data_IF_081448843717
#
_entry.id   IF_081448843717
#
_cell.length_a   1.000
_cell.length_b   1.000
_cell.length_c   1.000
_cell.angle_alpha   90.00
_cell.angle_beta   90.00
_cell.angle_gamma   90.00
#
_symmetry.space_group_name_H-M   'P 1'
#
loop_
_entity.id
_entity.type
_entity.pdbx_description
1 polymer ?
#
# COMPACT_ATOMS: atom_id res chain seq x y z
N UNK A 1 -7.26 -9.74 -52.22
CA UNK A 1 -6.02 -9.14 -51.77
C UNK A 1 -6.62 -8.72 -50.18
N UNK A 2 -5.66 -8.83 -49.32
CA UNK A 2 -5.68 -8.60 -47.92
C UNK A 2 -6.96 -7.95 -47.40
N UNK A 3 -7.91 -9.29 -46.58
CA UNK A 3 -8.10 -9.12 -45.32
C UNK A 3 -7.22 -8.39 -44.00
N UNK A 4 -7.65 -7.61 -42.62
CA UNK A 4 -7.27 -7.03 -42.17
C UNK A 4 -8.24 -6.66 -40.95
N UNK A 5 -9.03 -7.66 -40.09
CA UNK A 5 -9.91 -7.72 -38.85
C UNK A 5 -8.25 -6.86 -37.90
N UNK A 6 -8.51 -5.73 -37.40
CA UNK A 6 -7.95 -5.20 -36.55
C UNK A 6 -8.48 -5.07 -34.78
N UNK A 7 -8.43 -6.25 -34.52
CA UNK A 7 -9.09 -6.33 -33.08
C UNK A 7 -8.02 -5.64 -31.91
N UNK A 8 -8.75 -4.57 -31.21
CA UNK A 8 -8.47 -3.87 -30.32
C UNK A 8 -7.29 -4.87 -29.11
N UNK A 9 -6.07 -4.30 -28.98
CA UNK A 9 -4.82 -5.00 -28.38
C UNK A 9 -5.76 -5.29 -27.30
N UNK A 10 -5.89 -6.08 -26.07
CA UNK A 10 -7.03 -6.74 -25.01
C UNK A 10 -5.07 -6.41 -23.79
N UNK A 11 -4.85 -4.58 -23.65
CA UNK A 11 -4.36 -4.80 -22.73
C UNK A 11 -4.25 -5.30 -21.45
N UNK A 12 -3.23 -6.35 -21.27
CA UNK A 12 -3.87 -6.66 -19.64
C UNK A 12 -3.24 -5.61 -18.83
N UNK A 13 -4.10 -5.17 -18.23
CA UNK A 13 -3.62 -4.50 -17.26
C UNK A 13 -3.15 -5.25 -16.25
N UNK A 14 -1.71 -5.06 -15.81
CA UNK A 14 -0.94 -5.93 -14.95
C UNK A 14 -1.95 -5.38 -13.81
N UNK A 15 -2.78 -6.03 -13.28
CA UNK A 15 -2.94 -5.71 -11.45
C UNK A 15 -1.78 -6.04 -10.92
N UNK A 16 -1.83 -4.68 -10.33
CA UNK A 16 -0.25 -4.90 -9.35
C UNK A 16 -0.81 -6.32 -7.88
N UNK A 17 0.28 -7.01 -7.94
CA UNK A 17 0.32 -7.81 -7.54
C UNK A 17 0.15 -7.27 -6.19
N UNK A 18 0.51 -6.12 -5.51
CA UNK A 18 0.62 -5.44 -4.63
C UNK A 18 0.12 -3.96 -4.41
N UNK A 19 -0.45 -3.31 -3.84
CA UNK A 19 -0.93 -1.54 -3.66
C UNK A 19 -0.22 -1.28 -2.07
N UNK A 20 0.43 -0.24 -2.22
CA UNK A 20 0.59 0.47 -1.04
C UNK A 20 -0.26 1.59 -0.65
N UNK A 21 -1.30 1.64 0.06
CA UNK A 21 -2.12 2.45 -0.13
C UNK A 21 -1.84 3.65 1.03
N UNK A 22 -1.49 4.97 1.14
CA UNK A 22 -1.12 5.95 2.03
C UNK A 22 -1.75 6.79 2.31
N UNK A 23 -2.41 6.54 4.04
CA UNK A 23 -2.97 7.68 4.50
C UNK A 23 -2.69 9.18 4.22
N UNK A 24 -2.71 10.30 3.37
CA UNK A 24 -2.37 11.64 3.31
C UNK A 24 -3.09 12.67 4.08
N UNK A 25 -4.06 12.14 4.65
CA UNK A 25 -4.70 13.26 5.68
C UNK A 25 -4.89 12.99 6.92
N UNK A 26 -3.83 12.08 7.28
CA UNK A 26 -3.63 11.89 9.17
C UNK A 26 -2.88 13.17 9.43
N UNK A 27 -3.62 13.34 10.48
CA UNK A 27 -2.56 14.59 11.00
C UNK A 27 -1.79 14.07 12.68
N UNK A 28 -0.85 14.65 12.60
CA UNK A 28 0.45 14.08 13.77
C UNK A 28 0.98 15.30 14.31
N UNK A 29 0.03 15.44 15.85
CA UNK A 29 0.07 16.88 16.40
C UNK A 29 1.52 17.50 16.88
N UNK A 30 1.93 18.36 16.65
CA UNK A 30 3.07 19.28 16.44
C UNK A 30 3.35 20.30 16.72
N UNK A 31 3.46 20.60 18.30
CA UNK A 31 3.74 21.76 18.68
C UNK A 31 4.78 22.86 18.44
N UNK A 32 5.70 22.56 17.70
CA UNK A 32 6.78 23.30 16.83
C UNK A 32 6.34 23.81 15.82
N UNK A 33 4.86 23.34 15.18
CA UNK A 33 4.50 23.82 13.73
C UNK A 33 3.55 25.25 14.13
N UNK A 34 3.49 26.15 12.81
CA UNK A 34 2.48 27.04 13.16
C UNK A 34 1.04 26.20 13.55
N UNK A 35 0.45 25.45 12.56
CA UNK A 35 -0.68 24.54 12.56
C UNK A 35 -0.79 23.78 13.54
N UNK A 36 0.27 23.35 14.48
CA UNK A 36 0.28 22.79 15.57
C UNK A 36 -0.12 20.97 14.86
N UNK A 37 0.48 20.73 13.53
CA UNK A 37 0.52 19.50 13.11
C UNK A 37 1.25 18.83 11.98
N UNK A 38 1.62 18.34 11.40
CA UNK A 38 2.28 17.98 10.09
C UNK A 38 1.23 16.78 9.16
N UNK A 39 1.52 16.62 8.60
CA UNK A 39 1.05 15.57 7.50
C UNK A 39 1.88 14.44 6.97
N UNK A 40 2.14 13.47 7.84
CA UNK A 40 3.32 12.50 7.45
C UNK A 40 3.67 11.57 6.27
N UNK A 41 2.57 11.54 6.22
CA UNK A 41 1.35 10.76 4.55
C UNK A 41 2.04 11.41 3.54
N UNK A 42 2.37 12.37 3.21
CA UNK A 42 2.15 13.55 2.15
C UNK A 42 3.61 13.12 1.48
N UNK A 43 4.70 13.07 2.53
CA UNK A 43 6.09 12.84 2.10
C UNK A 43 6.07 11.44 1.70
N UNK A 44 5.53 10.57 3.05
CA UNK A 44 5.62 9.08 2.52
C UNK A 44 5.14 8.56 1.09
N UNK A 45 4.32 9.14 0.87
CA UNK A 45 3.10 8.61 -0.82
C UNK A 45 4.59 8.83 -1.59
N UNK A 46 5.22 10.45 -1.39
CA UNK A 46 6.03 10.36 -2.77
C UNK A 46 7.29 10.04 -2.47
N UNK A 47 8.08 9.86 -1.40
CA UNK A 47 9.17 9.10 -1.26
C UNK A 47 9.08 7.48 -1.84
N UNK A 48 7.66 6.95 -1.23
CA UNK A 48 7.50 5.55 -1.76
C UNK A 48 7.30 5.01 -3.15
N UNK A 49 6.53 6.30 -3.59
CA UNK A 49 6.65 6.10 -5.21
C UNK A 49 7.66 6.42 -5.81
N UNK A 50 8.93 6.93 -5.46
CA UNK A 50 10.07 7.26 -6.12
C UNK A 50 10.74 5.77 -5.94
N UNK A 51 10.64 5.40 -4.29
CA UNK A 51 11.03 3.94 -4.05
C UNK A 51 10.68 3.07 -5.31
N UNK A 52 9.37 2.77 -5.18
CA UNK A 52 8.70 1.52 -6.02
C UNK A 52 8.64 1.36 -8.24
N UNK A 53 9.18 3.18 -8.17
CA UNK A 53 9.47 3.42 -9.83
C UNK A 53 9.74 1.53 -10.42
N UNK A 54 8.72 0.66 -11.32
CA UNK A 54 9.27 -0.49 -11.85
C UNK A 54 9.35 -0.97 -11.25
N UNK A 55 8.92 -1.29 -9.81
CA UNK A 55 9.27 -2.51 -9.29
C UNK A 55 7.71 -3.47 -9.45
N UNK A 56 7.06 -3.25 -9.88
CA UNK A 56 5.36 -3.62 -10.17
C UNK A 56 4.60 -3.45 -8.97
N UNK A 57 5.04 -2.89 -7.97
CA UNK A 57 3.85 -2.45 -6.74
C UNK A 57 3.44 -1.00 -6.91
N UNK A 58 2.05 -0.71 -6.97
CA UNK A 58 1.78 0.43 -6.94
C UNK A 58 1.67 0.99 -5.96
N UNK A 59 1.86 2.87 -5.76
CA UNK A 59 1.38 3.47 -4.59
C UNK A 59 0.53 4.09 -4.86
N UNK A 60 -0.74 4.08 -3.77
CA UNK A 60 -1.99 4.92 -3.99
C UNK A 60 -1.99 5.89 -2.66
N UNK A 61 -2.59 7.05 -2.89
CA UNK A 61 -2.72 8.10 -1.88
C UNK A 61 -4.42 7.14 -1.56
N UNK A 62 -4.21 7.26 -0.21
CA UNK A 62 -5.49 6.91 0.64
C UNK A 62 -6.19 8.26 0.81
N UNK A 63 -7.78 8.34 0.74
CA UNK A 63 -8.37 9.68 1.42
C UNK A 63 -7.78 10.20 2.80
N UNK A 64 -8.72 8.47 3.36
CA UNK A 64 -8.59 8.20 4.81
C UNK A 64 -8.42 6.95 5.02
N UNK A 65 -7.86 6.37 5.84
CA UNK A 65 -7.70 4.74 6.37
C UNK A 65 -8.56 4.80 7.81
N UNK A 66 -8.67 6.05 8.59
CA UNK A 66 -9.72 5.94 10.08
C UNK A 66 -9.07 5.76 10.86
N UNK A 67 -7.47 6.03 10.99
CA UNK A 67 -6.46 5.35 11.86
C UNK A 67 -5.59 6.89 12.60
N UNK A 68 -6.51 8.01 12.16
CA UNK A 68 -5.99 9.09 12.90
C UNK A 68 -5.19 9.61 14.07
N UNK A 69 -5.56 8.70 14.97
CA UNK A 69 -4.90 7.69 16.25
C UNK A 69 -3.34 7.86 16.18
N UNK A 70 -3.20 6.95 15.33
CA UNK A 70 -1.20 6.20 15.18
C UNK A 70 -0.97 6.55 13.70
N UNK A 71 -0.98 7.97 13.17
CA UNK A 71 -0.42 8.39 12.17
C UNK A 71 1.60 8.02 11.95
N UNK A 72 2.59 7.76 11.26
CA UNK A 72 1.43 7.33 9.53
C UNK A 72 0.71 6.48 9.66
N UNK A 73 0.24 6.00 8.61
CA UNK A 73 -0.70 4.81 8.91
C UNK A 73 -0.46 4.60 7.13
N UNK A 74 -0.52 3.36 6.42
CA UNK A 74 -0.77 2.56 5.00
C UNK A 74 -1.06 1.71 5.02
N UNK A 75 -1.83 1.10 3.87
CA UNK A 75 -2.48 -0.42 3.67
C UNK A 75 -1.26 -0.94 2.56
N UNK A 76 -1.52 -2.40 2.98
CA UNK A 76 -0.68 -3.31 1.53
C UNK A 76 -1.83 -4.25 1.49
N UNK A 77 -2.63 -4.04 0.20
CA UNK A 77 -3.84 -4.90 -0.64
C UNK A 77 -3.03 -5.84 -1.61
N UNK A 78 -4.31 -6.68 -2.33
CA UNK A 78 -3.80 -7.21 -3.33
C UNK A 78 -5.23 -8.35 -3.47
N UNK A 79 -5.60 -8.44 -4.33
CA UNK A 79 -6.70 -9.30 -5.02
C UNK A 79 -6.11 -10.56 -4.18
N UNK A 80 -7.73 -11.65 -3.79
CA UNK A 80 -7.39 -12.97 -2.97
C UNK A 80 -6.34 -12.70 -1.68
N UNK A 81 -5.27 -11.61 -1.69
CA UNK A 81 -4.60 -11.66 -0.34
C UNK A 81 -5.24 -10.51 1.11
N UNK A 82 -4.89 -11.14 2.22
CA UNK A 82 -5.14 -10.56 3.30
C UNK A 82 -4.54 -9.13 3.30
N UNK A 83 -5.15 -7.75 3.85
CA UNK A 83 -4.95 -6.89 3.90
C UNK A 83 -4.42 -6.43 5.01
N UNK A 84 -3.35 -5.49 5.14
CA UNK A 84 -2.58 -5.19 6.11
C UNK A 84 -3.06 -3.60 6.68
N UNK A 85 -3.19 -3.14 7.41
CA UNK A 85 -3.49 -1.73 8.39
C UNK A 85 -2.08 -1.43 8.64
N UNK A 86 -1.26 -0.44 8.98
CA UNK A 86 -0.32 -0.69 9.49
C UNK A 86 -0.31 1.22 10.10
N UNK A 87 0.04 1.45 11.64
CA UNK A 87 0.03 2.63 11.88
C UNK A 87 1.17 2.85 12.54
N UNK A 88 1.59 3.85 13.31
CA UNK A 88 2.39 4.44 13.88
C UNK A 88 4.38 4.44 13.25
N UNK A 89 3.96 4.57 11.62
CA UNK A 89 4.98 4.98 11.04
C UNK A 89 5.50 6.10 11.13
N UNK A 90 6.71 6.07 10.86
CA UNK A 90 7.88 7.05 10.60
C UNK A 90 8.51 7.28 8.94
N UNK A 91 7.73 8.75 8.43
CA UNK A 91 7.91 8.55 7.50
C UNK A 91 9.52 8.73 6.68
N UNK A 92 10.39 9.56 7.96
CA UNK A 92 12.27 9.29 7.23
C UNK A 92 12.55 7.92 7.91
N UNK A 93 12.30 7.40 8.83
CA UNK A 93 12.89 6.35 9.39
C UNK A 93 12.27 4.89 8.82
N UNK A 94 11.37 4.61 8.53
CA UNK A 94 10.27 3.05 8.26
C UNK A 94 10.38 3.18 6.59
N UNK A 95 11.04 3.60 5.71
CA UNK A 95 10.67 3.62 4.41
C UNK A 95 11.33 2.43 3.73
N UNK A 96 12.82 2.19 4.24
CA UNK A 96 13.07 0.86 3.96
C UNK A 96 12.88 -0.61 4.42
N UNK A 97 12.25 -0.46 5.42
CA UNK A 97 10.93 -1.57 6.42
C UNK A 97 9.36 -1.56 5.51
N UNK A 98 9.42 -0.74 4.92
CA UNK A 98 7.83 -0.38 4.25
C UNK A 98 7.90 -1.56 3.18
N UNK A 99 8.71 -0.69 2.27
CA UNK A 99 9.58 -1.28 1.07
C UNK A 99 9.84 -2.97 1.55
N UNK A 100 10.52 -3.38 1.83
CA UNK A 100 10.89 -4.70 1.85
C UNK A 100 9.99 -5.53 2.70
N UNK A 101 8.93 -4.67 3.93
CA UNK A 101 7.47 -5.45 3.75
C UNK A 101 6.50 -5.60 2.45
N UNK A 102 6.22 -4.81 1.77
CA UNK A 102 5.23 -4.91 0.41
C UNK A 102 6.04 -5.71 -0.51
N UNK A 103 7.60 -5.98 -0.94
CA UNK A 103 7.94 -6.99 -1.16
C UNK A 103 7.32 -8.08 -0.91
N UNK A 104 7.77 -8.51 0.22
CA UNK A 104 7.26 -10.06 1.04
C UNK A 104 5.97 -10.12 1.07
N UNK A 105 5.38 -9.30 1.08
CA UNK A 105 3.81 -9.36 0.86
C UNK A 105 3.72 -9.85 -0.27
N UNK A 106 4.05 -8.57 -1.39
CA UNK A 106 3.81 -9.59 -3.08
C UNK A 106 4.61 -11.25 -3.44
N UNK A 107 5.19 -10.93 -2.50
CA UNK A 107 6.21 -12.65 -3.17
C UNK A 107 5.57 -13.69 -2.38
N UNK A 108 4.38 -12.93 -1.36
CA UNK A 108 3.62 -14.24 -0.36
C UNK A 108 2.12 -14.64 -1.05
N UNK A 109 1.81 -16.19 -0.90
CA UNK A 109 0.26 -16.35 -1.73
C UNK A 109 -0.88 -16.16 -1.50
N UNK A 110 -0.72 -15.56 -0.30
CA UNK A 110 -2.07 -15.28 0.88
C UNK A 110 -1.93 -13.70 1.27
N UNK A 111 -0.60 -13.11 1.31
CA UNK A 111 -0.59 -11.73 1.83
C UNK A 111 -0.09 -11.69 3.48
N UNK A 112 0.32 -13.04 3.75
CA UNK A 112 0.69 -13.24 5.29
C UNK A 112 2.02 -13.22 5.59
N UNK A 113 2.70 -12.50 5.64
CA UNK A 113 4.45 -12.48 5.93
C UNK A 113 4.77 -12.89 7.19
N UNK A 114 5.59 -14.06 7.06
CA UNK A 114 5.79 -14.77 8.40
C UNK A 114 6.47 -13.66 9.51
N UNK A 115 5.93 -13.81 10.70
CA UNK A 115 6.19 -12.76 11.74
C UNK A 115 7.64 -12.53 12.32
N UNK A 116 8.61 -13.56 11.90
CA UNK A 116 10.04 -13.70 12.00
C UNK A 116 10.80 -12.39 11.06
N UNK A 117 10.19 -12.19 9.78
CA UNK A 117 10.56 -11.52 8.29
C UNK A 117 10.22 -10.30 8.42
N UNK A 118 8.94 -9.67 9.24
CA UNK A 118 8.50 -8.36 9.65
C UNK A 118 9.81 -7.37 10.57
N UNK A 119 9.90 -6.26 10.13
CA UNK A 119 10.40 -5.34 10.44
C UNK A 119 10.13 -5.09 12.28
N UNK A 120 10.26 -4.19 12.79
CA UNK A 120 10.10 -4.04 13.84
C UNK A 120 9.26 -3.06 14.05
N UNK A 121 8.77 -1.98 13.32
CA UNK A 121 7.75 -1.12 13.05
C UNK A 121 6.32 -2.02 12.74
N UNK A 122 6.58 -3.19 12.01
CA UNK A 122 4.96 -4.01 11.56
C UNK A 122 4.44 -4.57 12.50
N UNK A 123 5.99 -5.21 13.63
CA UNK A 123 5.07 -6.15 14.47
C UNK A 123 4.70 -5.27 15.49
N UNK A 124 4.47 -4.08 15.87
CA UNK A 124 3.92 -3.14 17.04
C UNK A 124 2.97 -2.91 16.21
N UNK A 125 2.94 -2.16 14.70
CA UNK A 125 2.12 -1.69 13.69
C UNK A 125 0.97 -1.85 13.60
N UNK A 126 0.56 -3.34 13.59
CA UNK A 126 -0.55 -3.37 12.88
C UNK A 126 -1.82 -2.77 13.66
N UNK A 127 -2.74 -2.55 13.05
CA UNK A 127 -3.77 -2.09 13.24
C UNK A 127 -5.03 -2.95 13.03
N UNK A 128 -4.61 -3.35 11.75
CA UNK A 128 -5.83 -4.39 11.32
C UNK A 128 -4.89 -5.67 10.49
N UNK A 129 -5.67 -6.70 10.54
CA UNK A 129 -5.43 -7.67 9.25
C UNK A 129 -6.88 -8.39 8.76
N UNK A 130 -7.14 -7.68 7.39
CA UNK A 130 -8.71 -7.63 7.19
C UNK A 130 -8.27 -9.23 6.37
N UNK A 131 -9.66 -10.09 6.03
CA UNK A 131 -9.34 -11.34 5.39
C UNK A 131 -9.76 -10.78 4.01
N UNK A 132 -8.91 -11.27 2.59
CA UNK A 132 -9.26 -11.31 1.33
C UNK A 132 -11.43 -11.23 1.01
N UNK A 133 -11.46 -9.92 0.14
CA UNK A 133 -12.87 -10.39 -0.41
C UNK A 133 -12.66 -11.71 -1.14
N UNK A 134 -13.85 -12.30 -1.11
CA UNK A 134 -14.40 -13.53 -2.41
C UNK A 134 -14.15 -12.27 -3.65
N UNK A 135 -12.77 -13.24 -4.56
CA UNK A 135 -12.61 -12.80 -6.11
C UNK A 135 -13.50 -12.66 -6.40
N UNK A 136 -14.32 -11.50 -6.96
CA UNK A 136 -15.05 -11.04 -8.18
C UNK A 136 -14.51 -11.40 -9.36
N UNK A 137 -14.90 -12.79 -9.77
CA UNK A 137 -14.96 -13.57 -11.44
C UNK A 137 -15.16 -12.64 -12.11
N UNK A 138 -14.58 -11.39 -12.78
CA UNK A 138 -14.71 -10.25 -13.81
C UNK A 138 -16.32 -11.34 -14.83
N UNK A 139 -17.17 -10.59 -14.27
CA UNK A 139 -18.33 -10.76 -15.84
C UNK A 139 -17.65 -11.03 -16.85
N UNK A 140 -17.19 -11.62 -17.48
CA UNK A 140 -17.67 -11.53 -18.94
C UNK A 140 -18.95 -11.71 -19.77
N UNK A 141 -19.53 -10.28 -20.01
CA UNK A 141 -20.54 -9.83 -20.69
C UNK A 141 -20.25 -9.81 -22.12
#
# INVERSE_FOLDING_TARGET
MLEGDLAPATQVRLEPGCTIHVCTVCRRQREDLPEGYDQPGIGLAAALSERMAGSGIAVVPAECLAVCKRPCTIALAADGKWTYLIGDLDAGLHLDEIVGAAESFAASANGIVPWKERPVSFRKGVVARVPPLPRTQGSNE
#
